data_IF_551336681953
#
_entry.id   IF_551336681953
#
_cell.length_a   1.000
_cell.length_b   1.000
_cell.length_c   1.000
_cell.angle_alpha   90.00
_cell.angle_beta   90.00
_cell.angle_gamma   90.00
#
_symmetry.space_group_name_H-M   'P 1'
#
loop_
_entity.id
_entity.type
_entity.pdbx_description
1 polymer ?
#
# COMPACT_ATOMS: atom_id res chain seq x y z
N UNK A 1 2.51 17.28 11.09
CA UNK A 1 1.57 17.67 10.23
C UNK A 1 1.70 19.05 9.85
N UNK A 2 1.90 19.80 9.01
CA UNK A 2 1.62 20.69 8.18
C UNK A 2 0.16 21.13 8.65
N UNK A 3 -0.46 22.38 8.65
CA UNK A 3 -2.02 22.51 8.57
C UNK A 3 -1.87 23.39 7.48
N UNK A 4 -3.08 22.78 6.59
CA UNK A 4 -3.66 23.44 5.44
C UNK A 4 -4.51 24.78 5.47
N UNK A 5 -4.20 25.62 4.85
CA UNK A 5 -4.77 27.13 5.06
C UNK A 5 -6.43 26.40 4.92
N UNK A 6 -7.12 27.51 5.66
CA UNK A 6 -8.86 27.04 5.68
C UNK A 6 -9.35 26.50 3.91
N UNK A 7 -8.86 27.86 2.93
CA UNK A 7 -9.37 28.10 1.66
C UNK A 7 -9.46 26.71 1.03
N UNK A 8 -8.10 25.85 1.31
CA UNK A 8 -7.51 24.89 0.86
C UNK A 8 -8.27 23.39 1.10
N UNK A 9 -9.10 23.63 2.43
CA UNK A 9 -9.97 21.99 3.32
C UNK A 9 -11.38 22.00 2.15
N UNK A 10 -11.37 22.60 1.52
CA UNK A 10 -12.84 22.56 0.68
C UNK A 10 -13.23 22.58 -0.60
N UNK A 11 -13.48 21.07 -1.23
CA UNK A 11 -13.52 20.79 -2.51
C UNK A 11 -13.89 21.77 -3.89
N UNK A 12 -14.14 22.94 -3.67
CA UNK A 12 -14.36 24.05 -4.18
C UNK A 12 -12.74 24.92 -4.72
N UNK A 13 -11.63 24.19 -3.88
CA UNK A 13 -10.25 24.75 -4.42
C UNK A 13 -9.55 23.84 -5.33
N UNK A 14 -8.75 24.20 -6.39
CA UNK A 14 -8.18 23.99 -7.52
C UNK A 14 -7.80 22.39 -6.99
N UNK A 15 -6.51 23.02 -5.52
CA UNK A 15 -5.50 22.31 -5.00
C UNK A 15 -5.96 20.95 -4.40
N UNK A 16 -7.51 21.31 -3.62
CA UNK A 16 -7.74 20.08 -2.81
C UNK A 16 -8.01 18.84 -3.94
N UNK A 17 -8.80 18.40 -4.99
CA UNK A 17 -8.34 17.59 -5.15
C UNK A 17 -7.37 16.64 -5.46
N UNK A 18 -5.91 17.21 -5.96
CA UNK A 18 -4.33 16.84 -5.81
C UNK A 18 -4.04 16.39 -4.56
N UNK A 19 -4.54 17.54 -3.89
CA UNK A 19 -3.88 17.45 -2.47
C UNK A 19 -4.48 16.15 -1.74
N UNK A 20 -5.84 15.60 -1.78
CA UNK A 20 -6.27 14.86 -1.56
C UNK A 20 -6.18 13.47 -1.94
N UNK A 21 -5.89 13.57 -3.53
CA UNK A 21 -5.48 12.36 -4.19
C UNK A 21 -4.57 11.86 -3.83
N UNK A 22 -3.20 12.35 -3.47
CA UNK A 22 -1.88 12.69 -3.44
C UNK A 22 -1.60 11.87 -1.68
N UNK A 23 -2.43 12.64 -0.82
CA UNK A 23 -2.60 12.11 1.04
C UNK A 23 -3.12 10.31 0.92
N UNK A 24 -4.48 10.79 0.15
CA UNK A 24 -5.02 9.31 0.34
C UNK A 24 -4.19 7.95 -0.41
N UNK A 25 -3.26 8.33 -1.51
CA UNK A 25 -2.38 7.39 -1.61
C UNK A 25 -1.12 6.85 -1.00
N UNK A 26 -0.89 8.09 0.23
CA UNK A 26 -0.03 8.03 1.29
C UNK A 26 -0.59 7.28 2.76
N UNK A 27 -1.96 7.22 2.98
CA UNK A 27 -2.65 6.99 4.12
C UNK A 27 -3.21 5.51 3.72
N UNK A 28 -3.49 5.16 2.25
CA UNK A 28 -4.35 4.04 2.45
C UNK A 28 -2.82 3.09 2.66
N UNK A 29 -2.75 1.94 3.82
CA UNK A 29 -1.94 0.77 3.79
C UNK A 29 -2.59 -0.29 3.09
N UNK A 30 -1.65 -1.13 2.62
CA UNK A 30 -2.32 -2.97 2.29
C UNK A 30 -2.93 -3.27 3.07
N UNK A 31 -4.04 -4.06 2.26
CA UNK A 31 -4.61 -4.57 3.41
C UNK A 31 -3.97 -5.66 4.22
N UNK A 32 -3.89 -5.97 5.53
CA UNK A 32 -2.38 -6.77 6.30
C UNK A 32 -2.74 -7.96 5.57
N UNK A 33 -4.41 -8.47 5.33
CA UNK A 33 -4.25 -10.24 4.69
C UNK A 33 -3.14 -10.09 3.46
N UNK A 34 -3.78 -9.40 2.93
CA UNK A 34 -3.34 -9.59 1.37
C UNK A 34 -1.88 -9.69 1.31
N UNK A 35 -1.04 -8.56 2.25
CA UNK A 35 -0.07 -8.61 2.54
C UNK A 35 1.34 -9.76 3.24
N UNK A 36 0.48 -11.04 3.91
CA UNK A 36 0.49 -12.02 4.36
C UNK A 36 0.73 -12.79 3.81
N UNK A 37 -0.60 -12.64 3.04
CA UNK A 37 -0.72 -13.89 1.36
C UNK A 37 0.37 -13.66 0.65
N UNK A 38 1.00 -12.52 0.26
CA UNK A 38 2.01 -12.60 -0.37
C UNK A 38 3.07 -12.30 -0.07
N UNK A 39 3.27 -12.12 1.49
CA UNK A 39 4.93 -12.83 1.90
C UNK A 39 4.90 -14.25 2.21
N UNK A 40 3.79 -14.76 2.61
CA UNK A 40 3.88 -16.38 2.56
C UNK A 40 4.36 -17.50 0.83
N UNK A 41 3.34 -16.47 -0.34
CA UNK A 41 3.74 -17.20 -1.73
C UNK A 41 4.93 -16.37 -2.16
N UNK A 42 5.67 -15.38 -1.84
CA UNK A 42 6.83 -14.95 -1.87
C UNK A 42 8.23 -16.00 -1.15
N UNK A 43 8.06 -16.17 -0.20
CA UNK A 43 8.67 -17.23 0.87
C UNK A 43 8.82 -18.75 -0.05
N UNK A 44 7.67 -18.94 -0.46
CA UNK A 44 7.47 -20.57 -0.68
C UNK A 44 8.06 -20.40 -2.68
N UNK A 45 8.21 -19.04 -3.13
CA UNK A 45 8.94 -19.16 -4.32
C UNK A 45 10.54 -18.73 -4.25
N UNK A 46 11.05 -18.61 -3.31
CA UNK A 46 12.52 -18.35 -2.65
C UNK A 46 13.04 -19.56 -1.88
N UNK A 47 12.49 -20.52 -1.74
CA UNK A 47 12.31 -22.05 -1.27
C UNK A 47 12.58 -23.17 -2.26
N UNK A 48 11.57 -22.48 -3.39
CA UNK A 48 11.66 -23.00 -4.61
C UNK A 48 12.77 -23.34 -5.36
N UNK A 49 13.12 -21.74 -5.52
CA UNK A 49 14.86 -21.18 -5.86
C UNK A 49 16.21 -21.22 -4.84
N UNK A 50 15.84 -23.03 -4.14
CA UNK A 50 16.97 -22.93 -3.30
C UNK A 50 18.17 -21.95 -2.46
N UNK A 51 16.75 -20.95 -2.41
CA UNK A 51 17.80 -19.82 -1.20
C UNK A 51 17.64 -20.15 0.05
N UNK A 52 18.16 -20.77 0.27
CA UNK A 52 18.16 -20.84 2.01
C UNK A 52 18.74 -20.28 3.16
N UNK A 53 17.62 -20.03 3.94
CA UNK A 53 18.69 -18.81 4.90
C UNK A 53 17.93 -17.47 4.87
N UNK A 54 16.71 -17.38 4.21
CA UNK A 54 16.44 -15.71 3.76
C UNK A 54 15.76 -15.47 5.51
N UNK A 55 15.82 -13.81 6.03
CA UNK A 55 15.36 -13.44 7.12
C UNK A 55 14.05 -12.62 6.39
N UNK A 56 13.08 -12.85 7.46
CA UNK A 56 11.20 -12.45 7.11
C UNK A 56 11.78 -10.96 6.12
N UNK A 57 13.11 -10.44 7.09
CA UNK A 57 12.72 -8.80 6.44
C UNK A 57 14.02 -9.14 4.87
N UNK A 58 14.22 -9.89 4.62
CA UNK A 58 14.44 -10.35 3.12
C UNK A 58 13.90 -10.58 2.20
N UNK A 59 12.75 -11.29 2.57
CA UNK A 59 11.50 -11.72 2.37
C UNK A 59 11.02 -10.30 1.81
N UNK A 60 10.43 -9.49 2.83
CA UNK A 60 10.17 -8.10 2.72
C UNK A 60 10.90 -7.34 1.68
N UNK A 61 12.09 -7.03 1.40
CA UNK A 61 12.86 -6.32 0.57
C UNK A 61 12.63 -7.04 -0.78
N UNK A 62 12.54 -8.32 -1.07
CA UNK A 62 12.21 -8.52 -2.23
C UNK A 62 10.82 -8.13 -3.01
N UNK A 63 9.85 -8.35 -1.94
CA UNK A 63 8.59 -7.35 -2.29
C UNK A 63 8.42 -6.22 -2.97
N UNK A 64 8.25 -6.24 -4.43
CA UNK A 64 8.03 -5.06 -5.02
C UNK A 64 6.60 -4.60 -4.78
N UNK A 65 6.76 -3.31 -4.96
CA UNK A 65 5.72 -2.12 -5.12
C UNK A 65 5.03 -2.67 -5.88
N UNK A 66 5.64 -3.29 -7.44
CA UNK A 66 4.04 -3.76 -8.18
C UNK A 66 4.03 -4.64 -8.12
N UNK A 67 4.54 -5.85 -7.14
CA UNK A 67 3.28 -7.30 -6.75
C UNK A 67 2.71 -6.51 -5.93
N UNK A 68 2.89 -5.72 -4.72
CA UNK A 68 1.70 -4.95 -4.00
C UNK A 68 0.50 -4.44 -4.08
N UNK A 69 0.84 -3.66 -5.45
CA UNK A 69 -0.43 -3.24 -6.11
C UNK A 69 -1.27 -4.30 -7.16
N UNK A 70 -0.89 -5.25 -7.91
CA UNK A 70 -1.42 -6.16 -8.40
C UNK A 70 -1.91 -7.35 -7.12
N UNK A 71 -1.67 -7.66 -6.02
CA UNK A 71 -1.85 -8.60 -5.13
C UNK A 71 -2.40 -8.15 -3.91
N UNK A 72 -2.53 -7.12 -3.22
CA UNK A 72 -2.85 -6.70 -2.20
C UNK A 72 -3.95 -5.15 -2.45
N UNK A 73 -5.21 -5.63 -1.94
CA UNK A 73 -6.00 -4.00 -2.02
C UNK A 73 -5.57 -3.59 -0.74
N UNK A 74 -5.87 -1.87 -1.43
CA UNK A 74 -5.91 -0.62 -0.19
C UNK A 74 -7.25 -1.42 1.04
N UNK A 75 -6.48 -1.49 2.21
CA UNK A 75 -7.55 -1.79 3.32
C UNK A 75 -8.98 -1.23 3.72
N UNK A 76 -8.97 -0.10 2.56
CA UNK A 76 -10.36 0.98 2.88
C UNK A 76 -11.05 1.04 1.44
N UNK A 77 -10.59 -0.03 0.16
CA UNK A 77 -11.73 0.28 -0.81
C UNK A 77 -12.87 0.09 -0.80
N UNK A 78 -13.57 -0.95 -0.18
CA UNK A 78 -14.51 -1.18 0.32
C UNK A 78 -15.73 -0.18 0.63
N UNK A 79 -14.69 1.28 1.60
CA UNK A 79 -15.98 2.17 2.02
C UNK A 79 -16.18 3.60 1.43
N UNK A 80 -15.71 3.13 -0.26
CA UNK A 80 -16.45 4.51 -1.16
C UNK A 80 -17.16 3.88 -1.96
N UNK A 81 -18.02 2.48 -1.46
CA UNK A 81 -19.15 2.34 -2.59
C UNK A 81 -20.55 2.32 -1.39
N UNK A 82 -20.90 3.52 -0.94
CA UNK A 82 -22.45 3.54 -0.46
C UNK A 82 -22.81 5.31 -0.73
#
# INVERSE_FOLDING_TARGET
MRRLPVGCTTDAHAVYATFMSRLSQCIYVWDPEDVEALVAAKKSEMEAMHVENQTDDDVFRNIKTSELAMHCTLANATLFQA
#
